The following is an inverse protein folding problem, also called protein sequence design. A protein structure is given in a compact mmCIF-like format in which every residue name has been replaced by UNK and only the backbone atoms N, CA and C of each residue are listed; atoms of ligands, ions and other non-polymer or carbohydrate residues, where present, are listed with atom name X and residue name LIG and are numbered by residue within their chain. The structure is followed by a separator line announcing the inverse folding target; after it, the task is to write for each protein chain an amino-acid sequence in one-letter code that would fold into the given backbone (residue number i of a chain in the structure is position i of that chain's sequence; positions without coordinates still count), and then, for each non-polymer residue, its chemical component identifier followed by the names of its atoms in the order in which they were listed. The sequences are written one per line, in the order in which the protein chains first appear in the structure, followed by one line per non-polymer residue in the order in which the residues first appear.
data_IF_808635379284
#
_entry.id   IF_808635379284
#
_cell.length_a   1.000
_cell.length_b   1.000
_cell.length_c   1.000
_cell.angle_alpha   90.00
_cell.angle_beta   90.00
_cell.angle_gamma   90.00
#
_symmetry.space_group_name_H-M   'P 1'
#
loop_
_entity.id
_entity.type
_entity.pdbx_description
1 polymer ?
#
# COMPACT_ATOMS: atom_id res chain seq x y z
N UNK A 1 -8.19 20.03 0.43
CA UNK A 1 -9.28 19.71 1.57
C UNK A 1 -7.73 18.98 2.05
N UNK A 2 -7.88 19.32 3.42
CA UNK A 2 -6.76 18.56 4.55
C UNK A 2 -6.77 17.31 5.14
N UNK A 3 -5.54 16.43 4.89
CA UNK A 3 -5.79 15.08 5.25
C UNK A 3 -6.54 15.09 6.55
N UNK A 4 -7.06 13.75 7.03
CA UNK A 4 -7.75 13.71 8.24
C UNK A 4 -6.54 13.12 9.36
N UNK A 5 -6.37 13.43 10.33
CA UNK A 5 -5.86 12.60 11.62
C UNK A 5 -5.76 11.44 11.84
N UNK A 6 -6.84 10.75 11.87
CA UNK A 6 -7.34 9.37 12.02
C UNK A 6 -7.99 8.96 10.71
N UNK A 7 -7.29 7.59 10.09
CA UNK A 7 -8.08 6.53 9.23
C UNK A 7 -8.41 5.70 9.61
N UNK A 8 -9.87 5.15 9.01
CA UNK A 8 -10.35 4.15 9.12
C UNK A 8 -9.31 2.97 8.88
N UNK A 9 -9.44 1.51 8.64
CA UNK A 9 -8.17 0.57 8.19
C UNK A 9 -8.47 0.21 6.77
N UNK A 10 -10.03 0.91 6.35
CA UNK A 10 -9.98 0.44 5.12
C UNK A 10 -9.04 1.93 4.41
N UNK A 11 -9.50 2.99 4.84
CA UNK A 11 -8.68 4.28 4.21
C UNK A 11 -6.86 4.10 4.20
N UNK A 12 -6.48 3.38 5.22
CA UNK A 12 -5.17 3.29 5.87
C UNK A 12 -4.61 1.77 4.40
N UNK A 13 -5.37 0.87 4.48
CA UNK A 13 -5.12 0.43 2.87
C UNK A 13 -4.91 1.08 1.76
N UNK A 14 -5.75 1.56 1.70
CA UNK A 14 -5.59 3.15 0.06
C UNK A 14 -4.53 3.55 0.22
N UNK A 15 -3.97 3.86 1.48
CA UNK A 15 -2.71 4.87 1.67
C UNK A 15 -1.29 3.85 1.47
N UNK A 16 -1.42 2.82 2.57
CA UNK A 16 -0.01 1.66 1.63
C UNK A 16 -0.38 0.48 0.41
N UNK A 17 -1.62 0.97 -0.29
CA UNK A 17 -1.72 0.08 -1.40
C UNK A 17 -1.81 -1.40 -1.00
N UNK A 18 -2.54 -2.00 -0.13
CA UNK A 18 -2.46 -2.89 -0.10
C UNK A 18 -4.38 -3.74 0.20
N UNK A 19 -4.55 -4.57 0.06
CA UNK A 19 -5.74 -5.44 -0.02
C UNK A 19 -6.16 -5.34 1.37
N UNK A 20 -7.62 -4.82 1.59
CA UNK A 20 -8.61 -4.84 2.69
C UNK A 20 -8.29 -6.13 3.72
N UNK A 21 -8.27 -7.33 3.12
CA UNK A 21 -8.00 -8.58 4.11
C UNK A 21 -6.63 -8.51 4.71
N UNK A 22 -5.32 -7.45 3.89
CA UNK A 22 -4.09 -7.45 4.41
C UNK A 22 -3.94 -6.91 5.68
N UNK A 23 -4.84 -5.10 5.39
CA UNK A 23 -5.00 -4.31 6.30
C UNK A 23 -5.82 -5.15 7.37
N UNK A 24 -6.80 -5.49 7.75
CA UNK A 24 -7.16 -5.90 8.60
C UNK A 24 -6.54 -7.25 9.53
N UNK A 25 -5.65 -7.67 9.39
CA UNK A 25 -4.75 -8.63 9.54
C UNK A 25 -4.06 -8.35 10.21
N UNK A 26 -2.87 -6.91 9.42
CA UNK A 26 -2.25 -6.41 10.25
C UNK A 26 -2.95 -5.74 11.34
N UNK A 27 -3.85 -5.01 11.46
CA UNK A 27 -5.06 -4.28 12.32
C UNK A 27 -4.89 -5.46 13.60
N UNK A 28 -5.26 -6.67 13.52
CA UNK A 28 -5.58 -7.70 14.32
C UNK A 28 -4.20 -8.25 15.33
N UNK A 29 -3.26 -8.51 14.21
CA UNK A 29 -1.49 -8.31 14.87
C UNK A 29 -1.06 -7.24 15.48
N UNK A 30 -1.36 -5.98 15.53
CA UNK A 30 -1.33 -5.15 16.17
C UNK A 30 -1.61 -5.20 18.05
N UNK A 31 -3.10 -5.44 17.69
CA UNK A 31 -3.85 -5.51 18.52
C UNK A 31 -3.50 -6.50 19.61
N UNK A 32 -3.38 -8.04 19.07
CA UNK A 32 -2.25 -8.97 19.72
C UNK A 32 -0.91 -8.88 20.30
N UNK A 33 -0.37 -7.63 19.67
CA UNK A 33 0.93 -7.56 20.13
C UNK A 33 1.44 -6.56 20.60
N UNK A 34 0.00 -5.87 21.23
CA UNK A 34 -0.19 -4.06 21.82
C UNK A 34 0.60 -3.02 21.20
N UNK A 35 0.91 -3.67 19.75
CA UNK A 35 1.27 -1.92 18.92
C UNK A 35 2.44 -2.64 18.38
N UNK A 36 3.34 -3.86 18.70
CA UNK A 36 4.75 -3.89 18.36
C UNK A 36 5.03 -4.24 16.79
N UNK A 37 4.00 -4.93 16.21
CA UNK A 37 4.19 -5.48 14.87
C UNK A 37 2.60 -5.57 14.37
N UNK A 38 2.89 -4.50 13.49
CA UNK A 38 1.09 -4.09 12.50
C UNK A 38 0.93 -2.69 12.32
N UNK A 39 -0.57 -1.93 12.01
CA UNK A 39 -1.01 -0.73 11.57
C UNK A 39 -0.65 0.45 12.63
N UNK A 40 -0.73 -0.03 13.44
CA UNK A 40 -1.05 0.88 14.73
C UNK A 40 -1.58 1.09 14.56
N UNK A 41 -2.91 0.62 15.37
CA UNK A 41 -4.48 0.65 15.62
C UNK A 41 -4.99 1.31 16.90
N UNK A 42 -5.41 2.48 17.17
CA UNK A 42 -6.10 2.54 18.36
C UNK A 42 -7.72 2.29 17.92
N UNK A 43 -8.18 2.07 19.45
CA UNK A 43 -9.29 1.98 19.82
C UNK A 43 -10.23 3.03 20.04
N UNK A 44 -10.90 3.56 19.34
CA UNK A 44 -11.55 5.07 19.43
C UNK A 44 -13.39 4.75 19.74
N UNK A 45 -13.76 4.43 21.10
CA UNK A 45 -15.12 4.04 21.72
C UNK A 45 -15.02 2.41 20.85
N UNK A 46 -15.98 2.18 20.00
CA UNK A 46 -16.43 0.41 19.20
C UNK A 46 -15.38 0.47 18.17
N UNK A 47 -14.28 1.36 17.41
CA UNK A 47 -14.05 1.36 16.16
C UNK A 47 -12.74 1.51 16.25
N UNK A 48 -11.66 0.76 15.40
CA UNK A 48 -10.06 0.91 14.71
C UNK A 48 -10.32 2.29 14.29
N UNK A 49 -8.98 2.98 14.51
CA UNK A 49 -8.11 3.79 13.88
C UNK A 49 -7.01 3.77 13.61
N UNK A 50 -6.16 4.39 12.58
CA UNK A 50 -5.29 4.18 12.18
C UNK A 50 -4.55 5.80 12.78
N UNK A 51 -3.83 6.32 13.46
CA UNK A 51 -3.26 7.64 13.77
C UNK A 51 -2.26 7.96 12.16
N UNK A 52 -2.28 9.00 11.62
CA UNK A 52 -1.91 9.49 10.68
C UNK A 52 -0.36 9.58 10.43
N UNK A 53 0.13 9.91 12.04
CA UNK A 53 1.73 9.50 12.58
C UNK A 53 2.37 8.11 12.38
N UNK A 54 1.39 6.99 12.67
CA UNK A 54 1.82 5.89 12.47
C UNK A 54 1.70 5.16 11.03
N UNK A 55 0.91 5.46 10.28
CA UNK A 55 1.03 5.52 8.72
C UNK A 55 2.68 6.01 8.38
N UNK A 56 2.89 7.48 8.59
CA UNK A 56 3.91 7.86 8.32
C UNK A 56 5.32 7.51 8.77
N UNK A 57 5.18 6.49 9.91
CA UNK A 57 6.15 6.10 10.43
C UNK A 57 6.26 4.47 9.88
N UNK A 58 5.21 4.03 9.65
CA UNK A 58 5.54 2.77 8.45
C UNK A 58 6.16 3.02 6.83
N UNK A 59 5.88 3.93 6.28
CA UNK A 59 6.17 4.68 5.24
C UNK A 59 7.64 5.16 5.48
N UNK A 60 8.14 6.05 6.44
CA UNK A 60 9.22 6.66 6.20
C UNK A 60 9.05 7.90 5.48
N UNK A 61 7.62 8.30 5.59
CA UNK A 61 7.49 9.77 5.06
C UNK A 61 6.27 10.62 5.57
N UNK A 62 5.94 11.78 5.12
CA UNK A 62 4.78 12.32 5.46
C UNK A 62 3.56 11.75 4.76
N UNK A 63 2.38 11.56 4.92
CA UNK A 63 0.97 11.08 4.38
C UNK A 63 0.44 12.12 3.89
N UNK A 64 1.16 12.50 2.44
CA UNK A 64 0.66 13.87 1.93
C UNK A 64 -0.41 13.65 0.48
N UNK A 65 -1.44 14.43 0.89
CA UNK A 65 -1.84 14.72 -0.88
C UNK A 65 -0.71 15.04 -1.70
N UNK A 66 -0.57 14.42 -2.72
CA UNK A 66 0.54 14.72 -4.03
C UNK A 66 0.21 15.99 -4.22
N UNK A 67 0.94 16.51 -3.74
CA UNK A 67 0.73 18.25 -4.57
C UNK A 67 1.60 17.75 -6.36
N UNK A 68 0.32 17.90 -6.87
CA UNK A 68 1.36 18.24 -8.31
C UNK A 68 2.15 19.70 -8.16
N UNK A 69 3.27 19.65 -7.48
CA UNK A 69 4.44 20.92 -8.00
C UNK A 69 4.71 20.00 -9.56
N UNK A 70 3.93 20.57 -10.27
CA UNK A 70 3.95 20.98 -11.77
C UNK A 70 5.02 21.01 -11.79
N UNK A 71 6.11 20.21 -13.04
CA UNK A 71 7.77 20.66 -12.51
C UNK A 71 8.10 22.23 -12.60
N UNK A 72 8.22 22.66 -11.58
CA UNK A 72 9.33 23.53 -11.39
C UNK A 72 10.02 23.71 -12.27
N UNK A 73 9.96 23.87 -13.52
CA UNK A 73 10.97 24.16 -14.28
C UNK A 73 11.28 25.25 -13.77
N UNK A 74 12.42 25.60 -13.27
CA UNK A 74 12.82 26.82 -13.22
C UNK A 74 12.97 27.53 -14.71
N UNK A 75 12.65 29.09 -14.61
CA UNK A 75 12.49 29.77 -16.01
C UNK A 75 13.61 29.96 -16.30
N UNK A 76 14.45 28.99 -16.71
CA UNK A 76 15.40 28.82 -18.15
C UNK A 76 14.81 29.98 -19.00
N UNK A 77 14.89 30.75 -19.46
CA UNK A 77 15.03 31.49 -20.80
C UNK A 77 15.35 30.99 -22.05
N UNK A 78 14.04 30.44 -22.85
CA UNK A 78 14.41 29.19 -23.96
C UNK A 78 15.32 29.69 -24.79
N UNK A 79 16.19 28.68 -24.69
CA UNK A 79 17.54 28.29 -25.72
C UNK A 79 16.98 27.35 -26.05
N UNK A 80 16.12 27.70 -27.65
CA UNK A 80 15.77 26.27 -28.48
C UNK A 80 16.80 26.12 -28.85
N UNK A 81 16.77 24.38 -28.66
CA UNK A 81 17.26 23.36 -29.14
C UNK A 81 16.33 23.12 -30.64
N UNK A 82 17.23 22.36 -31.46
CA UNK A 82 16.45 22.30 -32.57
C UNK A 82 16.03 21.15 -32.65
N UNK A 83 14.81 20.47 -33.11
CA UNK A 83 14.08 19.03 -32.20
C UNK A 83 14.76 18.32 -34.09
N UNK A 84 15.46 17.63 -34.10
CA UNK A 84 15.79 16.52 -34.66
C UNK A 84 16.12 14.94 -33.92
N UNK A 85 14.73 14.45 -33.68
CA UNK A 85 14.81 13.33 -33.20
C UNK A 85 14.14 12.69 -33.77
N UNK A 86 14.75 12.00 -34.92
CA UNK A 86 13.76 10.83 -35.67
C UNK A 86 13.52 10.02 -34.86
N UNK A 87 12.10 9.47 -34.73
CA UNK A 87 11.64 8.30 -34.05
C UNK A 87 11.44 6.89 -34.51
N UNK A 88 12.75 6.49 -33.97
CA UNK A 88 12.38 4.98 -34.50
C UNK A 88 11.43 4.20 -33.97
N UNK A 89 11.13 3.43 -35.09
CA UNK A 89 9.56 2.68 -34.58
C UNK A 89 10.11 1.19 -33.34
N UNK A 90 9.05 1.34 -33.03
CA UNK A 90 8.89 0.32 -31.82
C UNK A 90 9.14 -0.78 -32.21
N UNK A 91 9.59 -2.02 -31.88
CA UNK A 91 9.35 -3.56 -31.93
C UNK A 91 8.92 -3.89 -30.35
N UNK A 92 7.57 -4.62 -30.77
CA UNK A 92 6.64 -5.70 -30.15
C UNK A 92 6.77 -5.76 -28.63
N UNK A 93 5.37 -5.65 -28.29
CA UNK A 93 4.99 -6.54 -27.20
C UNK A 93 5.66 -7.72 -26.84
N UNK A 94 6.20 -8.23 -25.64
CA UNK A 94 6.40 -9.22 -25.24
C UNK A 94 5.11 -10.05 -24.86
N UNK A 95 4.60 -10.97 -24.93
CA UNK A 95 3.20 -11.68 -24.85
C UNK A 95 4.08 -12.51 -23.43
N UNK A 96 4.18 -12.21 -21.75
CA UNK A 96 4.28 -13.07 -20.76
C UNK A 96 3.06 -14.04 -21.06
N UNK A 97 3.63 -15.55 -21.21
CA UNK A 97 1.88 -16.57 -20.53
C UNK A 97 1.99 -16.62 -19.18
N UNK A 98 0.66 -16.07 -19.63
CA UNK A 98 0.28 -16.23 -17.72
C UNK A 98 0.15 -17.76 -17.38
N UNK A 99 1.22 -18.01 -16.39
CA UNK A 99 1.15 -19.02 -15.84
C UNK A 99 -0.47 -19.15 -14.74
N UNK A 100 -1.29 -19.29 -15.36
CA UNK A 100 -2.57 -19.93 -14.01
C UNK A 100 -1.87 -20.78 -13.14
N UNK A 101 -1.36 -19.90 -11.84
CA UNK A 101 -1.21 -20.21 -10.47
C UNK A 101 -2.43 -20.65 -9.85
N UNK A 102 -3.14 -21.85 -10.00
CA UNK A 102 -4.09 -22.56 -9.73
C UNK A 102 -3.73 -22.34 -8.35
N UNK A 103 -4.92 -21.60 -7.32
CA UNK A 103 -4.83 -21.48 -6.19
C UNK A 103 -5.40 -22.98 -5.82
N UNK A 104 -4.35 -23.58 -5.53
CA UNK A 104 -4.64 -24.84 -4.26
C UNK A 104 -4.88 -24.50 -3.27
N UNK A 105 -6.22 -24.40 -3.19
CA UNK A 105 -6.49 -24.60 -1.38
C UNK A 105 -6.62 -25.87 -0.69
N UNK A 106 -4.96 -25.35 0.20
CA UNK A 106 -4.69 -26.14 0.93
C UNK A 106 -6.11 -26.21 1.98
N UNK A 107 -6.72 -27.40 1.90
CA UNK A 107 -7.72 -27.66 3.17
C UNK A 107 -6.51 -28.19 3.93
N UNK A 108 -7.00 -27.56 4.97
CA UNK A 108 -6.17 -27.83 6.43
C UNK A 108 -6.67 -29.25 7.44
N UNK A 109 -6.63 -30.35 6.59
CA UNK A 109 -7.69 -31.18 7.28
C UNK A 109 -7.42 -31.33 9.40
N UNK A 110 -8.81 -31.37 9.83
CA UNK A 110 -9.46 -31.00 10.91
C UNK A 110 -9.06 -31.90 12.04
N UNK A 111 -8.39 -33.33 11.76
CA UNK A 111 -7.98 -33.91 12.14
C UNK A 111 -6.96 -34.81 12.71
N UNK A 112 -6.20 -34.41 13.71
CA UNK A 112 -4.36 -34.58 14.31
C UNK A 112 -4.30 -33.63 15.49
N UNK A 113 -5.90 -33.44 16.41
CA UNK A 113 -5.36 -32.86 17.70
C UNK A 113 -6.16 -34.40 18.71
N UNK A 114 -4.89 -35.80 18.59
CA UNK A 114 -5.09 -36.55 19.36
C UNK A 114 -4.52 -35.99 20.70
N UNK A 115 -5.12 -36.09 21.48
CA UNK A 115 -4.60 -35.61 22.82
C UNK A 115 -4.31 -37.05 23.25
N UNK A 116 -2.54 -37.54 23.44
CA UNK A 116 -2.60 -38.55 24.53
C UNK A 116 -2.82 -38.10 25.50
N UNK A 117 -3.08 -38.97 26.88
CA UNK A 117 -3.31 -38.65 27.88
C UNK A 117 -2.59 -38.93 29.03
#
# INVERSE_FOLDING_TARGET
MSLPELFTVTEAAVVLRIGRTTAYELARRDLATGGGEGLGVIRVGGQLRVPRVALERLIGAPVGTPVTTGPTVPLVPDTVVPLDVVPDPTPARVDHPSAASGSRRRLVSVDQLRFDS
#
